data_IF_171176229890
#
_entry.id   IF_171176229890
#
_cell.length_a   1.000
_cell.length_b   1.000
_cell.length_c   1.000
_cell.angle_alpha   90.00
_cell.angle_beta   90.00
_cell.angle_gamma   90.00
#
_symmetry.space_group_name_H-M   'P 1'
#
loop_
_entity.id
_entity.type
_entity.pdbx_description
1 polymer ?
#
# COMPACT_ATOMS: atom_id res chain seq x y z
N UNK A 1 10.93 7.12 14.11
CA UNK A 1 9.37 6.37 14.12
C UNK A 1 9.40 6.22 15.62
N UNK A 2 7.75 6.59 15.99
CA UNK A 2 7.79 6.17 17.64
C UNK A 2 7.04 4.94 17.19
N UNK A 3 6.53 4.34 18.50
CA UNK A 3 5.91 2.62 18.54
C UNK A 3 4.17 3.20 18.38
N UNK A 4 3.69 2.19 17.66
CA UNK A 4 2.03 2.33 17.13
C UNK A 4 1.58 2.58 18.72
N UNK A 5 0.14 3.41 18.61
CA UNK A 5 -0.61 3.46 19.19
C UNK A 5 -1.20 2.31 20.42
N UNK A 6 -1.68 2.62 21.71
CA UNK A 6 -1.76 0.98 22.68
C UNK A 6 -2.99 0.37 21.72
N UNK A 7 -2.84 -0.73 21.43
CA UNK A 7 -3.28 -1.73 20.90
C UNK A 7 -4.55 -2.69 22.15
N UNK A 8 -3.93 -2.49 23.87
CA UNK A 8 -4.38 -3.85 24.49
C UNK A 8 -6.07 -3.36 24.01
N UNK A 9 -6.87 -2.55 23.82
CA UNK A 9 -7.96 -2.73 23.37
C UNK A 9 -8.55 -3.89 22.92
N UNK A 10 -7.84 -4.40 21.77
CA UNK A 10 -7.76 -5.28 20.71
C UNK A 10 -7.68 -7.10 21.46
N UNK A 11 -9.25 -6.99 21.50
CA UNK A 11 -8.96 -8.80 22.00
C UNK A 11 -8.50 -10.10 21.51
N UNK A 12 -8.56 -10.09 19.99
CA UNK A 12 -8.34 -10.82 18.97
C UNK A 12 -6.94 -10.29 18.56
N UNK A 13 -5.82 -10.94 18.59
CA UNK A 13 -4.49 -10.60 17.44
C UNK A 13 -3.79 -11.67 17.29
N UNK A 14 -3.39 -12.12 16.36
CA UNK A 14 -2.22 -12.90 16.01
C UNK A 14 -0.93 -12.46 15.71
N UNK A 15 0.17 -12.11 16.45
CA UNK A 15 1.38 -11.53 16.13
C UNK A 15 2.33 -12.80 15.31
N UNK A 16 3.24 -11.70 14.98
CA UNK A 16 4.05 -12.76 14.18
C UNK A 16 3.73 -13.85 13.08
N UNK A 17 2.73 -13.63 12.32
CA UNK A 17 2.39 -14.71 11.87
C UNK A 17 3.41 -14.58 10.23
N UNK A 18 3.99 -15.90 10.05
CA UNK A 18 4.83 -16.08 8.93
C UNK A 18 4.19 -16.27 7.47
N UNK A 19 4.40 -15.55 6.75
CA UNK A 19 3.13 -15.25 5.63
C UNK A 19 4.34 -15.63 4.36
N UNK A 20 5.51 -16.03 4.93
CA UNK A 20 6.36 -16.47 3.43
C UNK A 20 7.55 -17.10 4.42
N UNK A 21 8.56 -18.66 3.72
CA UNK A 21 9.31 -18.86 4.06
C UNK A 21 11.27 -18.33 4.08
N UNK A 22 11.21 -16.95 3.72
CA UNK A 22 12.24 -17.38 2.74
C UNK A 22 13.39 -15.77 3.96
N UNK A 23 12.27 -15.02 4.38
CA UNK A 23 13.22 -14.05 5.18
C UNK A 23 12.41 -14.25 7.02
N UNK A 24 12.88 -13.72 8.07
CA UNK A 24 12.56 -13.50 9.50
C UNK A 24 11.87 -11.97 9.18
N UNK A 25 11.78 -11.50 8.08
CA UNK A 25 11.48 -10.18 8.00
C UNK A 25 9.97 -10.13 7.42
N UNK A 26 9.75 -11.82 6.79
CA UNK A 26 8.78 -12.05 6.47
C UNK A 26 7.23 -12.19 7.33
N UNK A 27 6.68 -11.13 7.97
CA UNK A 27 5.73 -11.55 9.10
C UNK A 27 5.17 -10.39 8.85
N UNK A 28 3.83 -10.75 9.47
CA UNK A 28 2.78 -10.08 9.78
C UNK A 28 2.03 -10.16 11.02
N UNK A 29 1.35 -8.89 11.80
CA UNK A 29 0.38 -9.06 12.63
C UNK A 29 -1.21 -8.77 12.04
N UNK A 30 -1.53 -9.71 12.45
CA UNK A 30 -3.22 -9.97 12.16
C UNK A 30 -4.10 -9.55 13.51
N UNK A 31 -4.77 -8.18 13.34
CA UNK A 31 -5.69 -7.91 13.94
C UNK A 31 -7.22 -8.03 13.61
N UNK A 32 -8.24 -8.49 14.33
CA UNK A 32 -9.49 -8.28 14.14
C UNK A 32 -10.26 -7.76 14.77
N UNK A 33 -11.33 -7.20 14.45
CA UNK A 33 -12.59 -6.31 15.56
C UNK A 33 -12.87 -7.19 16.63
N UNK A 34 -13.41 -6.34 16.99
CA UNK A 34 -13.69 -6.87 19.00
C UNK A 34 -15.54 -7.48 18.58
N UNK A 35 -16.09 -6.48 18.31
CA UNK A 35 -17.36 -6.58 18.10
C UNK A 35 -18.67 -7.21 17.33
N UNK A 36 -18.08 -7.20 15.91
CA UNK A 36 -18.62 -7.95 14.60
C UNK A 36 -18.43 -8.85 14.59
N UNK A 37 -19.39 -9.56 13.91
CA UNK A 37 -19.05 -10.62 13.19
C UNK A 37 -18.53 -10.84 11.87
N UNK A 38 -17.80 -11.72 11.46
CA UNK A 38 -17.10 -12.11 9.65
C UNK A 38 -18.48 -12.54 9.49
N UNK A 39 -17.51 -12.58 7.86
CA UNK A 39 -16.09 -12.52 7.50
C UNK A 39 -15.50 -12.08 7.59
N UNK A 40 -14.32 -10.82 7.51
CA UNK A 40 -14.50 -9.56 7.71
C UNK A 40 -13.22 -9.19 6.32
N UNK A 41 -13.95 -8.23 5.62
CA UNK A 41 -12.77 -7.88 4.90
C UNK A 41 -11.14 -7.23 5.38
N UNK A 42 -10.66 -7.36 4.47
CA UNK A 42 -9.24 -7.55 5.41
C UNK A 42 -8.06 -6.31 4.64
N UNK A 43 -7.42 -4.95 5.50
CA UNK A 43 -6.49 -4.13 4.74
C UNK A 43 -5.31 -4.65 5.56
N UNK A 44 -4.53 -5.03 4.18
CA UNK A 44 -3.24 -5.37 4.78
C UNK A 44 -2.32 -3.33 4.71
N UNK A 45 -2.17 -3.52 5.89
CA UNK A 45 -1.15 -2.04 6.16
C UNK A 45 0.03 -2.52 6.09
N UNK A 46 1.18 -1.14 5.22
CA UNK A 46 2.37 -1.66 4.40
C UNK A 46 2.96 -0.29 5.08
N UNK A 47 3.91 -0.37 6.10
CA UNK A 47 4.48 0.94 6.78
C UNK A 47 5.74 1.67 5.82
N UNK A 48 5.80 2.77 5.56
CA UNK A 48 6.81 3.39 4.97
C UNK A 48 8.47 2.83 5.23
N UNK A 49 9.37 4.16 4.86
CA UNK A 49 10.86 3.80 5.73
C UNK A 49 11.50 3.77 4.85
N UNK A 50 11.49 4.46 3.59
CA UNK A 50 12.08 4.51 1.97
C UNK A 50 12.62 3.17 1.93
N UNK A 51 12.20 2.08 2.38
CA UNK A 51 12.55 0.36 2.11
C UNK A 51 13.95 0.06 3.00
N UNK A 52 14.03 0.59 3.80
CA UNK A 52 15.27 0.72 4.54
C UNK A 52 15.23 0.56 5.79
N UNK A 53 13.99 0.78 6.37
CA UNK A 53 13.55 0.74 7.79
C UNK A 53 12.30 1.20 8.35
N UNK A 54 11.49 0.93 9.48
CA UNK A 54 10.70 0.42 9.55
C UNK A 54 9.99 -0.88 10.34
N UNK A 55 8.65 -0.88 10.89
CA UNK A 55 8.33 -2.18 11.32
C UNK A 55 6.56 -1.89 11.17
N UNK A 56 6.12 -3.39 11.04
CA UNK A 56 5.01 -3.33 11.39
C UNK A 56 3.94 -2.34 12.24
N UNK A 57 5.18 -2.67 13.54
CA UNK A 57 5.04 -2.00 14.95
C UNK A 57 4.77 -0.45 15.22
N UNK A 58 5.27 0.60 14.31
CA UNK A 58 5.39 1.44 14.02
C UNK A 58 4.16 2.49 14.19
N UNK A 59 4.69 3.74 14.65
CA UNK A 59 3.22 4.88 14.20
C UNK A 59 2.67 4.90 12.83
N UNK A 60 3.03 4.43 11.94
CA UNK A 60 3.04 4.68 10.14
C UNK A 60 1.55 3.97 10.35
N UNK A 61 1.25 2.45 11.41
CA UNK A 61 0.16 1.88 11.03
C UNK A 61 -1.16 2.15 11.69
N UNK A 62 -0.79 3.50 12.68
CA UNK A 62 -2.38 3.93 13.29
C UNK A 62 -3.42 4.11 12.62
N UNK A 63 -3.14 4.99 11.46
CA UNK A 63 -4.62 5.09 10.32
C UNK A 63 -5.08 3.83 10.08
N UNK A 64 -4.41 2.55 9.59
CA UNK A 64 -5.00 1.25 9.34
C UNK A 64 -5.36 1.22 10.35
N UNK A 65 -5.15 1.01 11.67
CA UNK A 65 -5.48 0.10 12.65
C UNK A 65 -6.90 1.13 13.61
N UNK A 66 -7.41 2.19 13.09
CA UNK A 66 -8.99 2.61 12.98
C UNK A 66 -9.63 2.00 12.30
N UNK A 67 -9.64 1.05 11.22
CA UNK A 67 -10.38 0.57 10.26
C UNK A 67 -11.45 -1.02 11.70
N UNK A 68 -10.25 -1.19 12.39
CA UNK A 68 -10.97 -2.42 13.20
C UNK A 68 -11.97 -1.75 14.06
N UNK A 69 -12.50 -0.62 13.93
CA UNK A 69 -13.94 -0.09 15.19
C UNK A 69 -14.72 -0.04 13.95
N UNK A 70 -14.72 -0.28 12.44
CA UNK A 70 -15.35 -0.34 11.38
C UNK A 70 -15.75 -1.35 10.82
N UNK A 71 -15.46 -2.78 11.67
CA UNK A 71 -15.32 -4.15 11.31
C UNK A 71 -14.31 -4.53 10.06
N UNK A 72 -13.48 -3.94 9.68
CA UNK A 72 -12.09 -4.30 9.16
C UNK A 72 -11.34 -5.34 9.82
N UNK A 73 -10.92 -6.68 9.14
CA UNK A 73 -9.47 -6.78 9.66
C UNK A 73 -8.07 -6.04 9.36
N UNK A 74 -7.00 -5.66 10.04
CA UNK A 74 -6.27 -4.96 9.79
C UNK A 74 -5.04 -6.14 9.68
N UNK A 75 -4.03 -6.26 8.88
CA UNK A 75 -2.75 -7.38 8.80
C UNK A 75 -1.76 -5.99 8.75
N UNK A 76 -0.85 -5.52 9.25
CA UNK A 76 0.24 -4.80 9.79
C UNK A 76 1.58 -5.73 9.42
N UNK A 77 2.54 -5.46 7.95
CA UNK A 77 2.92 -6.35 7.60
C UNK A 77 5.05 -5.69 7.72
N UNK A 78 5.57 -6.75 7.84
CA UNK A 78 6.92 -6.29 7.70
C UNK A 78 7.16 -7.05 5.98
N UNK A 79 8.16 -6.39 5.51
CA UNK A 79 8.93 -6.93 4.30
C UNK A 79 10.16 -6.89 4.42
N UNK A 80 11.09 -7.48 3.16
CA UNK A 80 12.47 -7.56 2.86
C UNK A 80 12.76 -6.27 2.83
N UNK A 81 13.74 -5.54 3.36
CA UNK A 81 14.14 -3.97 3.22
C UNK A 81 15.25 -4.37 2.51
N UNK A 82 15.99 -3.48 1.47
CA UNK A 82 16.59 -3.00 0.86
C UNK A 82 18.31 -3.52 1.07
N UNK A 83 18.72 -3.88 2.32
CA UNK A 83 20.09 -4.21 2.76
C UNK A 83 19.71 -5.79 2.72
N UNK A 84 18.47 -6.26 2.51
CA UNK A 84 18.28 -7.64 2.50
C UNK A 84 17.97 -7.91 1.56
N UNK A 85 17.41 -7.66 0.33
CA UNK A 85 16.48 -7.96 -0.83
C UNK A 85 16.51 -6.54 -1.62
N UNK A 86 17.09 -6.48 -2.83
CA UNK A 86 16.38 -5.54 -3.61
C UNK A 86 15.50 -5.53 -4.38
N UNK A 87 15.09 -4.66 -5.25
CA UNK A 87 13.79 -4.73 -6.36
C UNK A 87 13.87 -6.43 -7.22
N UNK A 88 12.32 -6.78 -7.22
CA UNK A 88 11.40 -7.09 -6.86
C UNK A 88 10.76 -7.38 -5.29
N UNK A 89 11.59 -7.94 -4.71
CA UNK A 89 11.59 -8.89 -3.52
C UNK A 89 10.49 -7.90 -2.23
N UNK A 90 10.58 -6.24 -2.00
CA UNK A 90 9.63 -5.88 -1.33
C UNK A 90 7.81 -5.95 -2.10
N UNK A 91 8.11 -5.74 -3.05
CA UNK A 91 6.79 -6.54 -3.58
C UNK A 91 5.94 -7.44 -4.20
N UNK A 92 7.58 -8.27 -4.38
CA UNK A 92 6.49 -9.82 -3.91
C UNK A 92 6.52 -9.95 -2.50
N UNK A 93 7.23 -10.00 -1.61
CA UNK A 93 6.73 -9.86 -0.39
C UNK A 93 5.18 -9.49 -0.06
N UNK A 94 4.82 -8.14 -0.76
CA UNK A 94 3.01 -7.64 -0.32
C UNK A 94 2.37 -8.63 -1.25
N UNK A 95 2.61 -9.42 -2.16
CA UNK A 95 1.87 -10.02 -3.16
C UNK A 95 1.21 -11.48 -2.42
N UNK A 96 2.64 -12.06 -1.46
CA UNK A 96 2.60 -13.20 -0.88
C UNK A 96 2.05 -13.08 0.28
N UNK A 97 2.09 -11.72 1.38
CA UNK A 97 1.07 -11.56 2.09
C UNK A 97 -0.19 -11.65 2.28
N UNK A 98 -0.84 -11.20 1.21
CA UNK A 98 -2.02 -11.26 0.52
C UNK A 98 -2.75 -12.87 0.02
N UNK A 99 -1.42 -13.39 -0.88
CA UNK A 99 -1.71 -14.58 -0.70
C UNK A 99 -1.87 -15.70 0.36
N UNK A 100 -1.33 -15.20 1.20
CA UNK A 100 -1.06 -16.21 2.89
C UNK A 100 -2.45 -16.21 3.73
N UNK A 101 -2.80 -14.54 3.48
CA UNK A 101 -4.45 -14.08 4.16
C UNK A 101 -5.21 -14.54 3.34
N UNK A 102 -5.66 -14.80 2.05
CA UNK A 102 -6.61 -15.13 1.16
C UNK A 102 -6.53 -16.62 1.57
N UNK A 103 -5.27 -17.76 1.55
CA UNK A 103 -5.23 -18.52 2.21
C UNK A 103 -6.14 -19.43 3.25
N UNK A 104 -5.54 -18.56 4.37
CA UNK A 104 -5.75 -18.47 5.61
C UNK A 104 -7.37 -17.87 6.11
N UNK A 105 -7.81 -17.21 5.21
CA UNK A 105 -9.27 -16.54 5.37
C UNK A 105 -10.12 -17.52 6.19
N UNK A 106 -10.62 -18.65 5.96
CA UNK A 106 -11.48 -19.47 6.78
C UNK A 106 -11.12 -19.57 8.26
N UNK A 107 -9.35 -19.57 8.22
CA UNK A 107 -9.14 -19.98 9.97
C UNK A 107 -8.98 -18.49 10.33
N UNK A 108 -9.01 -17.26 9.78
CA UNK A 108 -9.08 -15.55 10.26
C UNK A 108 -10.15 -15.41 10.31
N UNK A 109 -11.42 -16.16 9.87
CA UNK A 109 -12.51 -15.40 9.73
C UNK A 109 -12.95 -14.16 8.39
N UNK A 110 -12.01 -13.75 7.45
CA UNK A 110 -11.52 -13.05 6.32
C UNK A 110 -12.53 -13.35 5.33
N UNK A 111 -13.08 -12.27 4.45
CA UNK A 111 -13.30 -12.21 3.60
C UNK A 111 -12.44 -12.28 2.32
N UNK A 112 -11.84 -13.95 1.45
CA UNK A 112 -11.27 -13.69 0.76
C UNK A 112 -11.39 -13.00 -0.56
N UNK A 113 -12.84 -12.28 -0.80
CA UNK A 113 -13.08 -11.21 -2.03
C UNK A 113 -13.15 -9.85 -1.65
N UNK A 114 -12.32 -9.44 0.00
CA UNK A 114 -12.43 -8.14 0.02
C UNK A 114 -11.25 -7.61 0.98
N UNK A 115 -10.13 -7.47 -0.31
CA UNK A 115 -9.08 -6.63 0.66
C UNK A 115 -8.40 -5.83 -0.35
N UNK A 116 -7.89 -4.68 0.97
CA UNK A 116 -7.68 -4.09 0.34
C UNK A 116 -5.72 -3.81 0.77
N UNK A 117 -5.14 -2.82 0.41
CA UNK A 117 -3.83 -2.46 0.63
C UNK A 117 -3.63 -0.82 1.26
N UNK A 118 -2.67 -0.32 2.16
CA UNK A 118 -2.78 0.80 2.43
C UNK A 118 -1.58 1.03 3.13
N UNK A 119 -1.03 1.78 2.48
CA UNK A 119 0.77 2.28 2.58
C UNK A 119 1.06 3.84 2.46
N UNK A 120 1.93 4.15 2.83
CA UNK A 120 2.38 5.46 3.20
C UNK A 120 3.60 5.87 2.47
N UNK A 121 4.39 6.36 2.02
CA UNK A 121 6.04 6.93 1.69
C UNK A 121 6.25 5.39 0.99
N UNK A 122 7.40 4.73 0.89
CA UNK A 122 7.55 3.51 0.14
C UNK A 122 6.79 2.08 0.52
N UNK A 123 6.28 2.03 1.26
CA UNK A 123 4.62 1.52 1.62
C UNK A 123 3.40 1.97 0.78
N UNK A 124 3.35 3.18 0.34
CA UNK A 124 2.39 4.22 -0.75
C UNK A 124 2.84 3.46 -2.03
N UNK A 125 3.81 3.16 -2.43
CA UNK A 125 4.24 2.84 -3.58
C UNK A 125 4.28 0.97 -3.56
N UNK A 126 4.60 0.29 -2.60
CA UNK A 126 4.59 -1.00 -2.38
C UNK A 126 2.54 -1.26 -2.58
N UNK A 127 2.05 -0.57 -1.95
CA UNK A 127 0.42 -0.53 -2.45
C UNK A 127 -0.02 -0.47 -3.92
N UNK A 128 0.59 0.85 -4.27
CA UNK A 128 0.37 0.93 -5.43
C UNK A 128 0.72 -0.21 -6.51
N UNK A 129 1.99 -0.43 -6.42
CA UNK A 129 2.89 -1.67 -7.92
C UNK A 129 2.15 -3.34 -7.07
N UNK A 130 1.51 -3.35 -5.73
CA UNK A 130 0.39 -4.25 -5.17
C UNK A 130 -0.88 -4.03 -5.86
N UNK A 131 -1.26 -3.15 -6.57
CA UNK A 131 -2.90 -3.20 -7.30
C UNK A 131 -2.66 -3.39 -8.53
N UNK A 132 -1.44 -2.75 -9.17
CA UNK A 132 -1.57 -2.68 -10.59
C UNK A 132 -0.57 -4.23 -11.32
N UNK A 133 0.01 -4.77 -10.31
CA UNK A 133 0.46 -6.06 -10.61
C UNK A 133 -0.24 -6.88 -10.06
N UNK A 134 -1.54 -7.02 -9.76
CA UNK A 134 -2.17 -7.93 -8.99
C UNK A 134 -2.25 -9.13 -10.21
N UNK A 135 -2.15 -9.11 -11.29
CA UNK A 135 -2.19 -9.60 -12.39
C UNK A 135 -0.87 -10.35 -13.25
N UNK A 136 0.31 -9.63 -13.08
CA UNK A 136 1.72 -9.66 -13.56
C UNK A 136 2.57 -10.37 -13.01
N UNK A 137 2.61 -12.24 -13.48
CA UNK A 137 3.13 -13.08 -13.28
C UNK A 137 4.66 -12.75 -12.71
N UNK A 138 5.35 -12.11 -13.52
CA UNK A 138 6.75 -11.38 -13.17
C UNK A 138 6.86 -11.12 -11.98
N UNK A 139 5.53 -10.81 -10.88
CA UNK A 139 6.12 -10.37 -9.74
C UNK A 139 5.38 -11.40 -8.49
N UNK A 140 4.81 -12.67 -9.25
CA UNK A 140 4.49 -13.68 -8.61
C UNK A 140 6.12 -14.66 -8.06
N UNK A 141 6.24 -14.89 -6.85
CA UNK A 141 7.63 -15.58 -7.04
C UNK A 141 6.78 -16.84 -5.72
N UNK A 142 7.04 -18.25 -6.45
CA UNK A 142 6.32 -19.28 -6.02
C UNK A 142 6.95 -19.88 -4.42
N UNK A 143 7.83 -19.41 -4.77
CA UNK A 143 9.12 -19.93 -3.56
C UNK A 143 8.56 -19.24 -2.32
N UNK A 144 7.52 -18.34 -2.21
CA UNK A 144 6.85 -17.49 -0.97
C UNK A 144 6.09 -17.89 -0.81
N UNK A 145 5.28 -18.85 -1.35
CA UNK A 145 3.92 -20.12 -0.73
C UNK A 145 3.04 -19.46 -1.32
N UNK A 146 1.92 -20.34 -0.85
CA UNK A 146 0.52 -20.05 -1.65
C UNK A 146 -0.04 -19.91 -3.25
N UNK A 147 0.85 -20.36 -3.96
CA UNK A 147 0.97 -20.28 -5.32
C UNK A 147 -0.35 -20.23 -6.06
N UNK A 148 -1.17 -21.17 -4.99
CA UNK A 148 -2.32 -20.81 -6.04
C UNK A 148 -3.39 -20.33 -5.56
N UNK A 149 -3.07 -19.36 -5.00
CA UNK A 149 -3.95 -18.08 -4.51
C UNK A 149 -3.42 -16.99 -5.28
N UNK A 150 -4.37 -16.33 -5.30
CA UNK A 150 -4.16 -14.88 -5.96
C UNK A 150 -3.85 -13.52 -5.09
N UNK A 151 -3.50 -12.78 -5.77
CA UNK A 151 -2.82 -11.52 -4.89
C UNK A 151 -3.42 -10.46 -5.64
N UNK A 152 -4.25 -10.07 -6.16
CA UNK A 152 -5.24 -9.07 -6.71
C UNK A 152 -5.69 -8.63 -5.58
N UNK A 153 -5.76 -7.27 -4.99
CA UNK A 153 -6.79 -6.35 -4.12
C UNK A 153 -8.14 -6.03 -4.87
N UNK A 154 -8.70 -5.58 -4.12
CA UNK A 154 -10.06 -4.66 -4.49
C UNK A 154 -10.08 -3.20 -4.18
N UNK A 155 -8.81 -2.82 -3.49
CA UNK A 155 -8.85 -1.65 -3.23
C UNK A 155 -7.45 -1.14 -2.96
N UNK A 156 -6.99 0.42 -3.20
CA UNK A 156 -5.42 0.49 -2.71
C UNK A 156 -5.73 1.78 -2.23
N UNK A 157 -5.17 2.09 -1.07
CA UNK A 157 -4.73 3.63 -0.39
C UNK A 157 -3.39 3.68 -0.53
N UNK A 158 -3.24 4.93 -1.29
CA UNK A 158 -1.84 5.03 -1.15
C UNK A 158 -1.39 6.60 -0.60
N UNK A 159 -0.82 6.88 0.46
CA UNK A 159 -0.14 8.05 0.74
C UNK A 159 0.84 8.24 0.59
N UNK A 160 1.22 9.93 0.01
CA UNK A 160 2.26 10.34 -0.35
C UNK A 160 3.73 9.21 -0.90
N UNK A 161 3.05 8.11 -1.80
CA UNK A 161 4.37 7.15 -2.22
C UNK A 161 4.57 7.61 -3.43
N UNK A 162 5.96 7.43 -3.73
CA UNK A 162 6.99 7.63 -5.05
C UNK A 162 6.02 6.78 -6.10
N UNK A 163 6.37 7.79 -7.47
CA UNK A 163 5.60 6.62 -8.69
C UNK A 163 6.90 6.33 -9.69
N UNK A 164 7.32 7.63 -10.19
CA UNK A 164 8.47 7.61 -11.22
C UNK A 164 9.33 8.44 -10.34
N UNK A 165 10.87 6.98 -10.12
CA UNK A 165 12.05 7.40 -9.15
C UNK A 165 12.86 8.71 -9.97
N UNK A 166 12.64 8.60 -11.30
CA UNK A 166 14.18 9.47 -12.09
C UNK A 166 12.94 10.88 -11.88
N UNK A 167 11.83 11.15 -11.75
CA UNK A 167 11.55 12.51 -12.10
C UNK A 167 11.43 13.50 -10.58
N UNK A 168 11.92 12.90 -9.26
CA UNK A 168 11.76 13.40 -8.11
C UNK A 168 12.53 14.38 -8.49
N UNK A 169 13.97 14.19 -8.00
CA UNK A 169 14.57 15.76 -7.87
C UNK A 169 14.75 16.69 -8.95
N UNK A 170 14.28 16.67 -10.30
CA UNK A 170 13.47 17.42 -11.38
C UNK A 170 12.24 18.13 -10.63
N UNK A 171 11.72 17.59 -9.70
CA UNK A 171 10.31 18.18 -9.33
C UNK A 171 10.68 18.65 -8.05
N UNK A 172 10.87 18.26 -7.19
CA UNK A 172 11.86 19.04 -6.13
C UNK A 172 12.70 20.17 -6.38
N UNK A 173 13.39 19.96 -7.25
CA UNK A 173 13.74 21.65 -7.34
C UNK A 173 13.16 22.51 -8.14
N UNK A 174 12.03 22.01 -9.04
CA UNK A 174 10.80 23.11 -9.71
C UNK A 174 10.31 23.74 -8.60
N UNK A 175 9.49 22.58 -7.98
CA UNK A 175 8.94 23.15 -6.74
C UNK A 175 9.45 23.76 -5.41
N UNK A 176 10.49 24.56 -5.51
CA UNK A 176 11.50 24.78 -4.41
C UNK A 176 11.13 24.44 -3.06
N UNK A 177 10.67 23.13 -3.07
CA UNK A 177 9.86 22.57 -1.24
C UNK A 177 10.90 21.64 -0.59
N UNK A 178 11.62 21.20 -1.23
CA UNK A 178 12.53 19.87 -0.57
C UNK A 178 14.48 20.38 -1.17
N UNK A 179 14.65 19.10 -1.08
CA UNK A 179 16.19 18.59 -1.56
C UNK A 179 16.18 17.68 -2.84
N UNK A 180 16.94 17.68 -3.60
CA UNK A 180 16.96 16.94 -4.38
C UNK A 180 17.98 15.58 -4.01
N UNK A 181 17.68 14.95 -3.39
CA UNK A 181 18.71 13.75 -2.73
C UNK A 181 18.37 12.75 -3.30
N UNK A 182 17.07 11.93 -4.04
CA UNK A 182 16.88 10.60 -4.68
C UNK A 182 17.94 10.22 -5.49
N UNK A 183 18.98 11.18 -6.29
CA UNK A 183 19.74 10.53 -7.11
C UNK A 183 21.32 10.78 -6.29
N UNK A 184 20.92 10.57 -5.11
CA UNK A 184 22.63 9.97 -4.49
C UNK A 184 22.59 8.36 -4.55
N UNK A 185 23.74 8.09 -3.43
CA UNK A 185 24.35 6.76 -4.14
C UNK A 185 23.69 6.31 -2.55
N UNK A 186 23.22 6.45 -1.78
CA UNK A 186 22.81 6.48 -0.43
C UNK A 186 21.07 6.30 -0.26
N UNK A 187 20.65 7.48 -1.25
CA UNK A 187 19.26 7.04 -0.74
C UNK A 187 18.34 5.90 -1.08
N UNK A 188 17.01 6.09 -0.70
CA UNK A 188 16.08 5.06 -0.47
C UNK A 188 15.97 4.34 -1.90
N UNK A 189 15.89 5.34 -3.14
CA UNK A 189 15.84 4.28 -4.16
C UNK A 189 16.86 3.71 -4.79
N UNK A 190 18.35 4.40 -4.76
CA UNK A 190 19.49 3.99 -5.06
C UNK A 190 19.73 2.53 -4.15
N UNK A 191 19.70 2.59 -3.43
CA UNK A 191 19.40 1.22 -2.36
C UNK A 191 18.74 0.02 -2.43
N UNK A 192 17.54 0.82 -3.04
CA UNK A 192 16.04 -0.50 -3.08
C UNK A 192 16.61 -1.48 -4.78
N UNK A 193 16.99 -0.22 -5.88
CA UNK A 193 17.67 -0.66 -6.68
C UNK A 193 19.13 -1.62 -6.61
N UNK A 194 20.11 -1.58 -5.81
CA UNK A 194 20.98 -2.04 -5.59
C UNK A 194 22.50 -1.28 -6.63
N UNK A 195 21.66 -0.04 -7.25
CA UNK A 195 22.51 0.75 -7.84
C UNK A 195 22.09 2.12 -7.75
N UNK A 196 23.38 3.13 -8.13
CA UNK A 196 22.57 4.63 -7.89
C UNK A 196 21.64 4.96 -9.05
N UNK A 197 20.04 5.50 -8.29
CA UNK A 197 19.55 6.11 -9.67
C UNK A 197 19.88 6.28 -11.11
N UNK A 198 20.57 7.37 -10.84
CA UNK A 198 20.72 7.81 -12.35
C UNK A 198 22.19 6.60 -13.39
N UNK A 199 22.18 5.76 -12.86
CA UNK A 199 23.26 4.49 -13.21
C UNK A 199 22.80 3.96 -13.51
N UNK A 200 21.44 3.40 -13.04
CA UNK A 200 20.72 2.24 -13.42
C UNK A 200 19.39 1.94 -15.27
N UNK A 201 19.35 0.74 -15.36
CA UNK A 201 18.95 1.08 -16.78
C UNK A 201 18.18 1.00 -16.95
N UNK A 202 17.85 1.21 -18.07
CA UNK A 202 16.10 2.06 -18.83
C UNK A 202 14.74 0.85 -18.24
N UNK A 203 15.42 -0.42 -18.72
CA UNK A 203 14.22 -1.34 -18.05
C UNK A 203 14.55 -1.86 -16.48
N UNK A 204 15.37 -1.80 -15.76
CA UNK A 204 14.95 -1.82 -14.30
C UNK A 204 14.25 -0.39 -14.08
N UNK A 205 14.37 0.79 -14.43
CA UNK A 205 13.65 1.79 -14.24
C UNK A 205 12.24 1.83 -14.63
N UNK A 206 12.00 0.97 -15.36
CA UNK A 206 10.48 0.41 -16.14
C UNK A 206 9.80 -0.21 -15.42
N UNK A 207 10.81 -1.02 -15.08
CA UNK A 207 9.76 -2.21 -13.91
C UNK A 207 9.94 -1.80 -12.70
N UNK A 208 10.56 -0.55 -12.26
CA UNK A 208 9.76 0.06 -10.94
C UNK A 208 8.87 1.19 -11.10
N UNK A 209 8.64 1.41 -11.96
CA UNK A 209 7.59 2.20 -12.78
C UNK A 209 6.05 1.67 -12.30
N UNK A 210 5.05 1.97 -11.33
CA UNK A 210 3.89 1.42 -11.72
C UNK A 210 2.99 2.03 -12.69
N UNK A 211 3.45 2.58 -13.46
CA UNK A 211 2.62 3.20 -14.91
C UNK A 211 2.45 2.36 -16.16
N UNK A 212 4.03 1.14 -15.97
CA UNK A 212 3.93 0.13 -16.68
C UNK A 212 3.28 -0.73 -16.46
N UNK A 213 2.39 -0.79 -15.65
CA UNK A 213 1.81 -2.24 -15.14
C UNK A 213 0.33 -1.74 -15.41
N UNK A 214 -0.46 -0.16 -15.96
CA UNK A 214 -1.37 -0.29 -16.07
C UNK A 214 -2.15 -0.71 -17.06
N UNK A 215 -2.72 -2.11 -16.86
CA UNK A 215 -3.33 -2.76 -17.83
C UNK A 215 -4.84 -3.13 -17.17
N UNK A 216 -5.31 -4.53 -17.98
CA UNK A 216 -6.52 -4.91 -17.04
C UNK A 216 -6.76 -5.75 -15.53
N UNK A 217 -7.80 -5.33 -15.01
CA UNK A 217 -8.47 -5.21 -13.70
C UNK A 217 -7.64 -4.73 -12.71
N UNK A 218 -7.65 -3.64 -13.02
CA UNK A 218 -7.04 -2.72 -11.50
C UNK A 218 -8.32 -2.37 -10.66
N UNK A 219 -7.81 -2.43 -9.01
CA UNK A 219 -9.12 -1.75 -8.40
C UNK A 219 -8.88 -0.33 -7.87
N UNK A 220 -10.20 0.04 -7.81
CA UNK A 220 -10.37 1.57 -7.60
C UNK A 220 -9.40 2.02 -6.08
N UNK A 221 -8.68 3.36 -6.59
CA UNK A 221 -7.53 4.05 -6.02
C UNK A 221 -8.07 5.40 -5.25
N UNK A 222 -7.32 5.13 -3.76
CA UNK A 222 -7.70 6.40 -3.05
C UNK A 222 -6.01 6.94 -2.61
N UNK A 223 -5.60 8.27 -3.33
CA UNK A 223 -4.44 8.70 -3.44
C UNK A 223 -4.63 10.02 -2.43
N UNK A 224 -3.45 9.94 -1.40
CA UNK A 224 -3.64 11.39 -0.83
C UNK A 224 -2.39 11.80 -0.59
N UNK A 225 -2.30 13.16 -1.19
CA UNK A 225 -0.46 13.82 -0.73
C UNK A 225 -0.64 14.83 0.06
N UNK A 226 0.22 15.36 0.35
CA UNK A 226 0.69 16.69 1.40
C UNK A 226 0.69 17.90 0.33
N UNK A 227 0.51 18.82 0.19
CA UNK A 227 0.49 20.48 -0.91
C UNK A 227 1.80 21.02 -0.19
N UNK A 228 2.93 20.20 0.86
CA UNK A 228 4.05 21.18 0.99
C UNK A 228 5.01 19.58 1.16
N UNK A 229 4.84 18.67 0.19
CA UNK A 229 5.95 17.80 0.52
C UNK A 229 7.13 17.78 0.38
N UNK A 230 7.74 18.05 1.16
CA UNK A 230 9.51 18.46 0.81
C UNK A 230 10.51 16.83 0.84
N UNK A 231 10.03 15.74 0.98
CA UNK A 231 10.65 14.71 0.85
C UNK A 231 10.34 14.05 -0.59
N UNK A 232 9.01 13.52 -0.66
CA UNK A 232 8.44 13.06 -2.12
C UNK A 232 7.48 14.17 -2.93
N UNK A 233 7.33 14.48 -4.22
CA UNK A 233 7.10 15.78 -4.60
C UNK A 233 5.58 15.16 -4.83
N UNK A 234 4.42 16.15 -4.52
CA UNK A 234 2.97 15.71 -4.84
C UNK A 234 2.69 15.72 -6.28
N UNK A 235 3.64 16.01 -7.15
CA UNK A 235 3.69 15.97 -8.40
C UNK A 235 3.96 13.93 -9.13
N UNK A 236 4.09 13.48 -8.23
CA UNK A 236 4.02 11.73 -8.16
C UNK A 236 3.22 11.58 -8.03
N UNK A 237 1.74 11.71 -7.29
CA UNK A 237 0.58 11.39 -6.75
C UNK A 237 -0.18 11.85 -8.05
N UNK A 238 0.12 13.36 -8.44
CA UNK A 238 -0.95 13.92 -9.43
C UNK A 238 -0.26 13.05 -11.19
N UNK A 239 0.13 12.32 -11.11
CA UNK A 239 1.45 11.74 -12.46
C UNK A 239 0.49 10.59 -12.12
N UNK A 240 0.13 9.73 -11.08
CA UNK A 240 -0.31 8.49 -10.77
C UNK A 240 -1.36 9.07 -10.89
N UNK A 241 -2.50 9.81 -10.36
CA UNK A 241 -3.84 10.06 -10.45
C UNK A 241 -4.47 10.19 -11.93
N UNK A 242 -3.34 11.20 -12.73
CA UNK A 242 -3.71 10.80 -14.17
C UNK A 242 -3.49 10.29 -15.13
N UNK A 243 -2.42 9.23 -14.78
CA UNK A 243 -2.30 7.56 -15.82
C UNK A 243 -3.92 6.73 -15.22
N UNK A 244 -4.23 7.17 -13.99
CA UNK A 244 -5.04 6.25 -13.73
C UNK A 244 -6.31 6.29 -14.62
N UNK A 245 -6.96 7.63 -14.37
CA UNK A 245 -7.78 8.40 -14.87
C UNK A 245 -7.74 7.89 -15.98
N UNK A 246 -7.11 7.83 -17.16
CA UNK A 246 -6.73 7.48 -18.62
C UNK A 246 -7.31 5.51 -18.89
N UNK A 247 -7.39 5.01 -17.76
CA UNK A 247 -7.55 3.79 -17.70
C UNK A 247 -8.81 3.22 -16.67
N UNK A 248 -8.95 3.52 -15.92
CA UNK A 248 -10.05 3.87 -15.04
C UNK A 248 -11.24 4.75 -15.28
N UNK A 249 -12.16 4.43 -14.75
CA UNK A 249 -13.82 5.42 -14.46
C UNK A 249 -13.00 6.17 -13.43
N UNK A 250 -13.36 7.53 -13.65
CA UNK A 250 -13.18 8.89 -12.64
C UNK A 250 -13.80 8.58 -11.46
N UNK A 251 -15.16 7.37 -10.94
CA UNK A 251 -15.04 6.94 -9.83
C UNK A 251 -14.53 6.30 -9.03
N UNK A 252 -13.28 5.99 -9.93
CA UNK A 252 -12.34 4.61 -9.31
C UNK A 252 -11.24 5.21 -9.04
N UNK A 253 -10.93 6.88 -9.39
CA UNK A 253 -9.44 7.32 -9.02
C UNK A 253 -10.06 8.32 -8.23
N UNK A 254 -10.00 8.49 -6.77
CA UNK A 254 -9.92 9.61 -6.11
C UNK A 254 -8.58 9.45 -5.58
N UNK A 255 -8.24 11.48 -5.55
CA UNK A 255 -7.03 12.14 -5.54
C UNK A 255 -7.00 12.60 -4.46
N UNK A 256 -6.97 13.13 -3.28
CA UNK A 256 -6.94 14.24 -2.63
C UNK A 256 -5.70 15.00 -2.77
N UNK A 257 -4.84 16.68 -2.23
CA UNK A 257 -4.03 17.15 -1.64
C UNK A 257 -4.21 17.40 -0.45
N UNK A 258 -3.53 16.90 0.58
CA UNK A 258 -3.87 17.44 1.93
C UNK A 258 -3.45 19.14 2.23
N UNK A 259 -4.27 19.82 2.28
CA UNK A 259 -3.55 21.41 2.79
C UNK A 259 -2.38 21.59 3.54
N UNK A 260 -1.47 22.13 3.41
CA UNK A 260 -0.62 22.66 4.31
C UNK A 260 0.20 21.34 4.83
N UNK A 261 0.13 20.10 4.55
CA UNK A 261 0.70 19.01 4.78
C UNK A 261 2.28 18.67 4.05
N UNK A 262 3.55 18.83 5.01
CA UNK A 262 4.44 17.43 4.82
C UNK A 262 4.22 16.22 4.51
N UNK A 263 5.71 15.60 4.27
CA UNK A 263 5.37 13.82 4.14
C UNK A 263 4.96 12.98 5.14
N UNK A 264 3.73 13.27 5.12
CA UNK A 264 2.84 12.88 6.63
C UNK A 264 2.26 13.90 7.31
N UNK A 265 1.85 13.60 8.43
CA UNK A 265 1.56 14.48 9.57
C UNK A 265 -0.15 14.01 10.36
N UNK A 266 -0.53 15.14 11.15
CA UNK A 266 -1.70 15.20 11.82
C UNK A 266 -2.81 15.26 11.09
N UNK A 267 -2.45 15.66 9.83
CA UNK A 267 -3.85 15.88 8.81
C UNK A 267 -4.04 15.17 8.26
N UNK A 268 -3.63 13.89 8.01
CA UNK A 268 -3.74 12.67 7.40
C UNK A 268 -4.89 11.57 8.35
N UNK A 269 -4.72 11.41 9.67
CA UNK A 269 -5.26 11.28 10.22
C UNK A 269 -6.13 12.04 11.11
N UNK A 270 -6.62 13.18 10.73
CA UNK A 270 -7.67 13.68 11.42
C UNK A 270 -9.06 12.93 11.03
N UNK A 271 -9.93 13.34 11.64
CA UNK A 271 -11.40 13.03 11.13
C UNK A 271 -11.98 13.13 10.18
N UNK A 272 -12.16 14.26 9.92
CA UNK A 272 -12.39 14.38 7.96
C UNK A 272 -11.65 13.59 7.07
N UNK A 273 -10.14 14.03 7.45
CA UNK A 273 -9.70 12.83 6.02
C UNK A 273 -9.52 11.30 6.64
N UNK A 274 -9.81 11.41 7.90
CA UNK A 274 -10.10 9.48 7.93
C UNK A 274 -11.43 9.33 7.23
N UNK A 275 -12.49 10.44 7.49
CA UNK A 275 -14.00 9.74 7.23
C UNK A 275 -13.98 10.06 5.26
N UNK A 276 -12.70 10.65 4.30
CA UNK A 276 -13.25 10.13 3.74
C UNK A 276 -12.22 8.99 2.96
N UNK A 277 -11.28 8.60 3.34
CA UNK A 277 -10.61 6.84 3.93
C UNK A 277 -11.29 5.65 3.92
N UNK A 278 -12.35 5.77 4.89
CA UNK A 278 -13.42 5.04 5.39
C UNK A 278 -14.66 5.02 4.13
N UNK A 279 -14.81 5.86 3.70
CA UNK A 279 -15.96 5.97 2.41
C UNK A 279 -15.97 5.91 1.36
N UNK A 280 -14.29 5.95 0.97
CA UNK A 280 -13.70 5.15 0.20
C UNK A 280 -13.72 3.75 0.12
N UNK A 281 -13.16 3.16 1.31
CA UNK A 281 -13.32 1.62 1.89
C UNK A 281 -14.38 1.07 1.69
N UNK A 282 -15.24 1.62 2.49
CA UNK A 282 -16.63 1.52 2.00
C UNK A 282 -17.57 1.19 0.86
N UNK A 283 -16.58 1.73 -0.02
CA UNK A 283 -17.89 1.74 -1.21
C UNK A 283 -16.72 0.58 -1.97
N UNK A 284 -15.43 0.58 -2.04
CA UNK A 284 -14.38 0.19 -3.09
C UNK A 284 -14.93 -1.81 -2.52
N UNK A 285 -14.99 -1.85 -1.24
CA UNK A 285 -14.93 -3.29 -0.27
C UNK A 285 -16.30 -3.42 -0.12
N UNK A 286 -17.39 -2.73 -0.86
CA UNK A 286 -18.90 -3.29 -0.70
C UNK A 286 -19.17 -4.94 -0.88
N UNK A 287 -19.79 -5.28 -0.37
CA UNK A 287 -20.09 -6.68 -0.63
C UNK A 287 -20.90 -6.83 -2.46
N UNK A 288 -20.35 -7.60 -3.38
CA UNK A 288 -21.00 -7.99 -4.24
C UNK A 288 -22.62 -7.78 -4.18
N UNK A 289 -23.43 -6.54 -3.70
CA UNK A 289 -24.87 -6.91 -3.93
C UNK A 289 -25.96 -7.35 -4.61
N UNK A 290 -26.49 -7.51 -4.28
CA UNK A 290 -27.89 -8.07 -5.25
C UNK A 290 -28.92 -7.01 -5.75
N UNK A 291 -28.01 -6.26 -6.68
CA UNK A 291 -28.47 -5.03 -7.23
C UNK A 291 -28.98 -5.60 -8.61
N UNK A 292 -28.94 -7.19 -8.48
CA UNK A 292 -29.53 -7.52 -9.75
C UNK A 292 -30.77 -7.95 -9.46
N UNK A 293 -31.54 -7.93 -8.46
CA UNK A 293 -33.32 -8.07 -7.82
C UNK A 293 -34.28 -7.03 -7.97
N UNK A 294 -33.36 -6.19 -7.77
CA UNK A 294 -34.90 -4.82 -7.89
C UNK A 294 -34.82 -4.22 -8.72
N UNK A 295 -34.65 -5.16 -10.43
CA UNK A 295 -35.35 -4.50 -11.47
C UNK A 295 -36.43 -5.38 -12.30
N UNK A 296 -36.58 -6.25 -11.57
CA UNK A 296 -38.02 -7.48 -11.81
C UNK A 296 -39.32 -7.36 -11.04
N UNK A 297 -39.62 -5.85 -10.51
CA UNK A 297 -41.12 -6.25 -10.07
C UNK A 297 -41.81 -5.42 -10.51
#
# INVERSE_FOLDING_TARGET
>A
MTAMRDTSWIKRSYPDLAYAPLSSAQVLDLYLPNDTPGPYPCIVAIHGGGFIFGDKRDDQVNAPMEALRRGYAVAAMNYRMADEALFPAAVQDVKAAVRFLRAQAQRFDLDPARFAVWGNSAGGYLAVMAGVTGTVSAFDDPALGNATQQSHVQAVIDWFGPVDFRSQDAELRASGKGRPVHDLPDSPESRFLGIRLPDASEDLLRRTNPLTYLGQRLPPFLIQHGSDDDLVPVEQSMLLARALREVLPETDVRFDVVPRSLHGGPAFEAEENMARVFAFLSAALAPFGNAALDKAS
#
